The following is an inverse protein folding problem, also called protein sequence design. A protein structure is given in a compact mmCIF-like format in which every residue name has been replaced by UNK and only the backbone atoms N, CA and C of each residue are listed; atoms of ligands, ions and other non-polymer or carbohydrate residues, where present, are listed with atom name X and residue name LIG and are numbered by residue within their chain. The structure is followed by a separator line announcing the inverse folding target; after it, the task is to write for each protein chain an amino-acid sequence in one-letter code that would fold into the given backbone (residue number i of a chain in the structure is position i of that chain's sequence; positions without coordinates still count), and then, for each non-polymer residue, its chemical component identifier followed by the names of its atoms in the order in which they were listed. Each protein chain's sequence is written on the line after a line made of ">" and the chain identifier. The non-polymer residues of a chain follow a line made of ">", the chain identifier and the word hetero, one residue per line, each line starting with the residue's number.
data_IF_838796299004
#
_entry.id   IF_838796299004
#
_cell.length_a   1.000
_cell.length_b   1.000
_cell.length_c   1.000
_cell.angle_alpha   90.00
_cell.angle_beta   90.00
_cell.angle_gamma   90.00
#
_symmetry.space_group_name_H-M   'P 1'
#
loop_
_entity.id
_entity.type
_entity.pdbx_description
1 polymer ?
#
# COMPACT_ATOMS: atom_id res chain seq x y z
N UNK A 1 2.50 -4.47 16.76
CA UNK A 1 2.35 -2.68 15.76
C UNK A 1 1.08 -2.45 15.24
N UNK A 2 0.76 -3.15 13.68
CA UNK A 2 0.10 -2.94 12.93
C UNK A 2 -1.69 -3.14 13.46
N UNK A 3 -1.88 -4.09 14.73
CA UNK A 3 -3.10 -4.42 14.68
C UNK A 3 -3.36 -3.76 16.12
N UNK A 4 -2.39 -3.22 16.81
CA UNK A 4 -2.14 -2.37 17.94
C UNK A 4 -2.65 -1.32 17.60
N UNK A 5 -2.00 -0.59 16.37
CA UNK A 5 -2.63 0.51 15.78
C UNK A 5 -3.65 0.51 15.12
N UNK A 6 -4.81 -0.48 15.23
CA UNK A 6 -5.96 -0.58 14.68
C UNK A 6 -5.67 -0.78 12.90
N UNK A 7 -4.75 -0.74 12.23
CA UNK A 7 -4.36 -0.95 10.72
C UNK A 7 -4.61 -2.31 10.12
N UNK A 8 -4.83 -2.96 10.91
CA UNK A 8 -5.07 -4.20 10.96
C UNK A 8 -5.88 -5.35 11.80
N UNK A 9 -7.27 -5.47 11.02
CA UNK A 9 -8.16 -6.29 12.09
C UNK A 9 -7.91 -7.56 11.63
N UNK A 10 -8.35 -8.33 12.76
CA UNK A 10 -8.52 -9.82 12.48
C UNK A 10 -9.64 -10.01 11.86
N UNK A 11 -9.99 -10.99 10.80
CA UNK A 11 -10.90 -11.24 9.82
C UNK A 11 -11.29 -12.76 10.57
N UNK A 12 -10.39 -13.94 10.65
CA UNK A 12 -10.39 -15.12 10.74
C UNK A 12 -9.09 -15.92 11.47
N UNK A 13 -8.74 -16.67 11.54
CA UNK A 13 -7.69 -17.52 11.56
C UNK A 13 -6.51 -17.34 10.29
N UNK A 14 -7.10 -17.08 9.24
CA UNK A 14 -6.12 -17.51 7.72
C UNK A 14 -6.14 -16.22 7.49
N UNK A 15 -6.66 -14.85 7.56
CA UNK A 15 -6.27 -13.60 6.66
C UNK A 15 -6.25 -12.53 7.67
N UNK A 16 -6.23 -11.37 7.19
CA UNK A 16 -5.93 -10.32 7.95
C UNK A 16 -6.38 -9.16 6.89
N UNK A 17 -7.68 -8.27 7.68
CA UNK A 17 -7.73 -7.04 6.94
C UNK A 17 -7.08 -5.93 7.42
N UNK A 18 -6.96 -5.17 6.08
CA UNK A 18 -5.99 -3.64 6.39
C UNK A 18 -6.88 -2.71 5.95
N UNK A 19 -6.94 -1.49 7.21
CA UNK A 19 -7.87 -0.55 6.74
C UNK A 19 -7.11 0.46 6.39
N UNK A 20 -7.44 0.27 4.99
CA UNK A 20 -6.86 1.06 3.84
C UNK A 20 -7.28 3.02 4.56
N UNK A 21 -7.99 2.77 4.54
CA UNK A 21 -8.29 4.20 4.99
C UNK A 21 -7.36 4.91 5.99
N UNK A 22 -7.04 4.41 7.11
CA UNK A 22 -6.52 4.89 7.89
C UNK A 22 -4.63 4.24 7.65
N UNK A 23 -4.28 3.83 6.60
CA UNK A 23 -3.11 3.69 5.85
C UNK A 23 -2.97 4.79 5.06
N UNK A 24 -3.91 5.04 4.56
CA UNK A 24 -3.85 6.37 3.44
C UNK A 24 -3.50 7.61 4.37
N UNK A 25 -4.36 7.85 5.86
CA UNK A 25 -4.06 8.65 6.17
C UNK A 25 -2.53 8.70 6.96
N UNK A 26 -2.14 7.66 7.63
CA UNK A 26 -0.36 7.25 7.89
C UNK A 26 0.29 8.12 6.85
N UNK A 27 0.48 7.87 5.36
CA UNK A 27 0.93 7.72 4.29
C UNK A 27 0.73 9.21 4.00
N UNK A 28 -0.82 10.09 4.18
CA UNK A 28 -0.77 11.26 3.77
C UNK A 28 0.18 12.14 4.75
N UNK A 29 0.29 11.87 5.73
CA UNK A 29 0.84 12.12 7.63
C UNK A 29 2.44 11.70 7.38
N UNK A 30 3.05 11.93 6.27
CA UNK A 30 4.35 11.39 6.05
C UNK A 30 5.06 10.43 7.24
N UNK A 31 4.01 9.70 7.83
CA UNK A 31 4.64 8.66 9.01
C UNK A 31 5.84 7.39 8.37
N UNK A 32 6.81 7.36 9.72
CA UNK A 32 7.61 6.43 9.53
C UNK A 32 7.26 5.71 9.82
N UNK A 33 7.68 3.83 9.36
CA UNK A 33 7.40 2.85 10.42
C UNK A 33 7.91 2.72 11.86
N UNK A 34 9.53 3.30 12.14
CA UNK A 34 9.87 3.25 13.07
C UNK A 34 8.80 4.24 14.11
N UNK A 35 8.24 5.24 13.99
CA UNK A 35 7.12 6.43 14.73
C UNK A 35 6.17 5.64 15.01
N UNK A 36 5.29 4.49 14.34
CA UNK A 36 4.11 4.26 15.01
C UNK A 36 4.38 3.40 16.60
N UNK A 37 3.16 3.91 17.32
CA UNK A 37 3.36 3.86 18.33
C UNK A 37 3.26 2.19 18.81
N UNK A 38 3.52 1.65 19.96
CA UNK A 38 3.74 0.00 19.81
C UNK A 38 4.52 -0.51 18.77
N UNK A 39 6.01 -0.01 18.56
CA UNK A 39 6.46 -0.59 17.88
C UNK A 39 7.72 -0.45 18.57
N UNK A 40 7.87 -2.45 19.34
CA UNK A 40 8.56 -2.01 19.59
C UNK A 40 9.99 -2.89 19.44
N UNK A 41 9.94 -3.36 17.78
CA UNK A 41 11.10 -4.10 17.41
C UNK A 41 11.00 -3.49 15.82
N UNK A 42 10.75 -2.59 14.60
CA UNK A 42 10.27 -2.19 13.35
C UNK A 42 11.36 -1.16 13.38
N UNK A 43 12.24 -1.25 13.44
CA UNK A 43 13.27 -0.49 13.07
C UNK A 43 13.43 0.18 11.36
N UNK A 44 12.37 0.15 10.56
CA UNK A 44 12.38 0.82 9.43
C UNK A 44 12.41 2.27 9.44
N UNK A 45 13.11 3.04 9.07
CA UNK A 45 13.39 4.44 8.29
C UNK A 45 12.51 5.18 7.67
N UNK A 46 11.77 4.23 6.81
CA UNK A 46 11.11 4.54 5.55
C UNK A 46 9.58 4.90 6.00
N UNK A 47 8.82 5.40 4.90
CA UNK A 47 7.86 6.11 5.35
C UNK A 47 6.82 4.73 5.51
N UNK A 48 5.65 4.48 5.75
CA UNK A 48 4.57 3.92 5.85
C UNK A 48 3.97 3.96 4.35
N UNK A 49 4.03 2.86 3.37
CA UNK A 49 4.27 3.52 2.04
C UNK A 49 3.55 1.46 1.43
N UNK A 50 2.54 1.34 0.90
CA UNK A 50 2.24 0.37 -0.05
C UNK A 50 3.42 0.32 -1.43
N UNK A 51 4.45 -0.04 -1.88
CA UNK A 51 4.99 -0.31 -2.54
C UNK A 51 4.40 -0.92 -4.05
N UNK A 52 3.86 -0.25 -4.99
CA UNK A 52 3.32 -1.20 -6.28
C UNK A 52 4.16 -0.88 -7.54
N UNK A 53 3.74 -1.87 -8.53
CA UNK A 53 4.12 -1.77 -9.69
C UNK A 53 3.92 0.07 -10.47
N UNK A 54 4.75 -0.25 -11.41
CA UNK A 54 4.50 1.17 -12.31
C UNK A 54 3.20 1.57 -12.65
N UNK A 55 2.47 2.67 -12.45
CA UNK A 55 0.94 3.02 -12.84
C UNK A 55 0.89 3.36 -13.83
N UNK A 56 1.86 3.49 -14.91
CA UNK A 56 1.96 3.95 -16.55
C UNK A 56 1.81 2.73 -17.04
N UNK A 57 2.38 0.98 -16.79
CA UNK A 57 2.09 -0.11 -17.87
C UNK A 57 1.59 -1.36 -17.05
N UNK A 58 1.32 -1.31 -15.98
CA UNK A 58 1.09 -2.05 -15.15
C UNK A 58 -0.50 -2.23 -14.39
N UNK A 59 -1.13 -3.53 -14.70
CA UNK A 59 -2.91 -4.07 -13.84
C UNK A 59 -2.53 -3.78 -12.40
N UNK A 60 -1.69 -4.11 -11.87
CA UNK A 60 -1.68 -3.90 -10.40
C UNK A 60 -1.48 -3.05 -9.96
N UNK A 61 -0.90 -1.64 -10.58
CA UNK A 61 -1.22 -0.21 -10.03
C UNK A 61 -2.44 0.12 -10.67
N UNK A 62 -3.21 -0.21 -11.70
CA UNK A 62 -3.88 0.60 -12.25
C UNK A 62 -5.61 0.02 -11.20
N UNK A 63 -5.24 -1.25 -10.46
CA UNK A 63 -6.13 -1.74 -9.48
C UNK A 63 -6.12 -1.22 -8.44
N UNK A 64 -4.70 -1.19 -8.14
CA UNK A 64 -4.78 0.29 -6.62
C UNK A 64 -4.63 1.31 -6.57
N UNK A 65 -4.62 1.90 -8.02
CA UNK A 65 -5.46 3.40 -8.06
C UNK A 65 -6.95 3.38 -8.38
N UNK A 66 -7.85 2.29 -8.77
CA UNK A 66 -9.04 2.29 -8.64
C UNK A 66 -8.95 1.91 -7.08
N UNK A 67 -8.63 1.32 -6.32
CA UNK A 67 -9.29 1.11 -5.05
C UNK A 67 -9.02 2.32 -4.04
N UNK A 68 -8.05 2.67 -4.23
CA UNK A 68 -7.58 4.13 -3.44
C UNK A 68 -8.50 5.51 -4.00
N UNK A 69 -8.58 5.62 -5.41
CA UNK A 69 -9.29 6.80 -5.72
C UNK A 69 -10.94 6.35 -5.42
N UNK A 70 -11.54 5.04 -5.27
CA UNK A 70 -12.97 4.83 -4.76
C UNK A 70 -12.68 5.03 -3.10
N UNK A 71 -11.85 4.53 -2.38
CA UNK A 71 -11.71 5.38 -1.51
C UNK A 71 -11.50 6.54 -0.36
N UNK A 72 -11.07 7.26 -1.05
CA UNK A 72 -10.74 9.20 -1.02
C UNK A 72 -11.84 9.65 -1.61
N UNK A 73 -12.47 9.34 -2.53
CA UNK A 73 -14.07 9.60 -3.11
C UNK A 73 -15.34 8.93 -2.14
N UNK A 74 -14.86 8.84 -1.15
CA UNK A 74 -16.44 8.21 -0.11
C UNK A 74 -16.75 7.08 -0.45
N UNK A 75 -16.16 6.16 -1.08
CA UNK A 75 -16.74 4.99 -1.40
C UNK A 75 -17.37 5.32 -2.93
N UNK A 76 -17.44 5.70 -3.37
CA UNK A 76 -17.80 6.11 -4.97
C UNK A 76 -16.91 5.57 -5.97
N UNK A 77 -17.07 5.67 -7.30
CA UNK A 77 -17.17 6.16 -8.43
C UNK A 77 -16.44 7.24 -8.93
N UNK A 78 -15.18 7.31 -9.01
CA UNK A 78 -15.07 8.85 -9.56
C UNK A 78 -15.10 9.40 -11.67
N UNK A 79 -16.05 9.55 -11.40
CA UNK A 79 -17.00 10.01 -12.41
C UNK A 79 -16.60 11.60 -13.35
N UNK A 80 -16.24 12.13 -12.50
CA UNK A 80 -16.10 13.64 -13.11
C UNK A 80 -15.19 14.74 -12.78
N UNK A 81 -14.45 15.43 -13.31
CA UNK A 81 -13.32 16.09 -13.70
C UNK A 81 -12.98 16.72 -11.88
N UNK A 82 -14.66 16.98 -11.42
CA UNK A 82 -14.35 17.74 -10.15
C UNK A 82 -14.01 16.60 -9.00
N UNK A 83 -14.53 15.72 -9.19
CA UNK A 83 -13.80 14.73 -8.01
C UNK A 83 -12.89 14.48 -8.64
N UNK A 84 -11.98 14.13 -9.82
CA UNK A 84 -10.82 14.00 -10.28
C UNK A 84 -9.72 15.08 -9.27
N UNK A 85 -9.97 16.76 -9.00
CA UNK A 85 -9.57 17.29 -8.95
C UNK A 85 -9.56 17.61 -7.59
N UNK A 86 -10.30 16.48 -6.53
CA UNK A 86 -10.46 16.57 -5.29
C UNK A 86 -9.50 15.00 -4.96
N UNK A 87 -9.70 14.42 -5.61
CA UNK A 87 -9.02 12.86 -5.64
C UNK A 87 -7.46 13.04 -5.82
N UNK A 88 -7.33 13.38 -6.50
CA UNK A 88 -5.55 13.55 -7.09
C UNK A 88 -4.57 13.73 -5.70
N UNK A 89 -5.07 14.76 -5.20
CA UNK A 89 -3.82 15.00 -4.34
C UNK A 89 -3.72 14.49 -3.07
N UNK A 90 -4.74 13.77 -2.74
CA UNK A 90 -5.35 12.75 -1.42
C UNK A 90 -4.40 11.29 -2.03
N UNK A 91 -4.35 10.97 -2.87
CA UNK A 91 -3.53 9.72 -3.11
C UNK A 91 -2.19 9.67 -4.54
N UNK A 92 -2.03 10.93 -4.85
CA UNK A 92 -0.90 11.21 -6.35
C UNK A 92 0.37 10.25 -5.30
N UNK A 93 0.47 10.99 -4.21
CA UNK A 93 2.05 10.29 -2.97
C UNK A 93 1.88 8.96 -3.21
N UNK A 94 0.90 8.29 -3.19
CA UNK A 94 0.81 6.50 -3.35
C UNK A 94 2.10 6.17 -4.69
N UNK A 95 2.25 6.83 -5.28
CA UNK A 95 2.71 6.73 -6.94
C UNK A 95 4.00 7.06 -6.66
N UNK A 96 4.10 9.09 -6.62
CA UNK A 96 5.13 9.38 -6.65
C UNK A 96 6.43 9.01 -5.98
N UNK A 97 6.03 8.92 -4.61
CA UNK A 97 7.41 8.72 -3.71
C UNK A 97 7.81 7.53 -3.20
N UNK A 98 7.36 6.32 -4.22
CA UNK A 98 7.81 5.07 -3.84
C UNK A 98 9.68 4.65 -4.82
N UNK A 99 9.82 5.72 -5.63
CA UNK A 99 11.51 5.72 -5.99
C UNK A 99 11.41 5.20 -7.59
N UNK A 100 12.15 4.18 -7.86
CA UNK A 100 12.19 3.12 -8.50
C UNK A 100 10.91 2.27 -8.62
N UNK A 101 10.45 2.27 -9.83
CA UNK A 101 8.69 1.60 -9.99
C UNK A 101 9.45 0.27 -11.00
N UNK A 102 8.82 -1.19 -10.77
CA UNK A 102 9.03 -2.00 -11.51
C UNK A 102 7.82 -2.63 -12.79
N UNK A 103 7.53 -2.73 -13.38
CA UNK A 103 6.84 -2.83 -13.75
C UNK A 103 5.77 -4.18 -13.83
N UNK A 104 6.42 -5.25 -13.26
CA UNK A 104 5.73 -6.80 -13.04
C UNK A 104 5.55 -7.12 -11.53
N UNK A 105 4.28 -7.60 -11.28
CA UNK A 105 4.49 -7.40 -9.81
C UNK A 105 5.22 -9.01 -9.57
N UNK A 106 5.23 -9.66 -10.02
CA UNK A 106 6.29 -11.03 -9.98
C UNK A 106 7.78 -10.78 -9.50
N UNK A 107 8.23 -9.29 -10.04
CA UNK A 107 9.91 -8.69 -10.13
C UNK A 107 9.33 -7.98 -8.48
N UNK A 108 8.35 -7.18 -8.37
CA UNK A 108 8.15 -6.68 -7.28
C UNK A 108 8.12 -7.54 -5.61
N UNK A 109 7.53 -8.40 -5.89
CA UNK A 109 7.60 -9.72 -5.22
C UNK A 109 8.57 -10.47 -4.84
N UNK A 110 9.18 -10.68 -5.70
CA UNK A 110 10.90 -11.34 -5.61
C UNK A 110 11.78 -10.18 -4.86
N UNK A 111 11.81 -8.56 -4.90
CA UNK A 111 12.42 -7.84 -4.13
C UNK A 111 11.91 -7.78 -2.85
N UNK A 112 10.77 -7.89 -2.79
CA UNK A 112 9.84 -8.10 -1.52
C UNK A 112 10.52 -9.48 -0.46
N UNK A 113 11.11 -10.52 -0.93
CA UNK A 113 11.59 -11.43 -0.74
C UNK A 113 12.94 -11.68 -0.21
N UNK A 114 13.63 -10.57 -1.26
CA UNK A 114 15.16 -10.89 -1.34
C UNK A 114 16.03 -9.55 -0.70
N UNK A 115 15.19 -8.31 -0.83
CA UNK A 115 15.99 -7.38 -0.30
C UNK A 115 15.50 -7.35 1.23
N UNK A 116 16.25 -6.41 1.84
CA UNK A 116 15.99 -6.05 3.22
C UNK A 116 15.14 -5.41 3.39
N UNK A 117 14.38 -5.44 4.76
CA UNK A 117 13.41 -5.22 5.37
C UNK A 117 13.27 -3.50 4.66
N UNK A 118 14.14 -2.24 5.20
CA UNK A 118 13.88 -1.20 4.82
C UNK A 118 13.70 -0.45 2.95
N UNK A 119 13.92 -2.09 2.13
CA UNK A 119 13.66 -1.31 0.93
C UNK A 119 11.68 -1.14 0.82
N UNK A 120 11.50 -2.07 1.49
CA UNK A 120 9.56 -2.46 1.06
C UNK A 120 8.91 -3.41 2.05
N UNK A 121 8.71 -2.58 2.89
CA UNK A 121 8.11 -3.46 4.32
C UNK A 121 6.60 -4.25 3.17
N UNK A 122 5.74 -3.34 2.47
CA UNK A 122 4.69 -3.87 2.28
C UNK A 122 4.43 -4.05 0.52
N UNK A 123 4.00 -4.33 0.13
CA UNK A 123 3.75 -4.57 -1.70
C UNK A 123 2.65 -5.07 -1.97
N UNK A 124 1.91 -4.25 -2.94
CA UNK A 124 1.00 -4.77 -3.53
C UNK A 124 1.39 -5.75 -4.94
N UNK A 125 0.57 -6.71 -4.63
CA UNK A 125 0.71 -8.04 -5.71
C UNK A 125 -0.76 -8.74 -5.37
N UNK A 126 -0.76 -9.69 -6.72
CA UNK A 126 -1.69 -10.34 -7.00
C UNK A 126 -1.47 -11.82 -5.49
N UNK A 127 -2.72 -12.02 -5.20
CA UNK A 127 -3.06 -13.12 -4.17
C UNK A 127 -2.48 -14.44 -4.73
N UNK A 128 -2.81 -15.08 -6.03
CA UNK A 128 -2.07 -15.72 -6.80
C UNK A 128 -0.36 -16.20 -6.64
N UNK A 129 0.14 -14.99 -6.82
CA UNK A 129 1.85 -14.95 -6.53
C UNK A 129 1.95 -15.25 -5.02
N UNK A 130 1.58 -14.76 -4.10
CA UNK A 130 1.52 -15.49 -2.58
C UNK A 130 1.54 -16.64 -2.23
N UNK A 131 -0.20 -17.32 -3.02
CA UNK A 131 -0.27 -18.84 -2.59
C UNK A 131 1.11 -19.82 -3.31
N UNK A 132 1.43 -18.99 -4.11
CA UNK A 132 2.03 -19.78 -4.99
C UNK A 132 3.59 -20.13 -4.10
N UNK A 133 4.27 -18.81 -3.22
CA UNK A 133 5.26 -18.67 -2.39
C UNK A 133 5.19 -19.38 -1.00
N UNK A 134 3.91 -19.43 -0.89
CA UNK A 134 3.29 -20.29 0.65
C UNK A 134 3.13 -21.68 0.39
N UNK A 135 2.90 -22.11 -0.72
CA UNK A 135 2.75 -23.50 -0.79
C UNK A 135 4.04 -24.35 -0.81
#
# INVERSE_FOLDING_TARGET
>A
MLENNGIVKKSSQHYRIIDMLRLLDLLQNQTRWQDLPHNDSFAVGGKVLIKSTNIASSNVAAMYLGLTSYLANNNDIVTTSAQINAVIPKIALLFTTQGYMVDSSATLFEDYLTKDLDDSPLVMIYEAQFLVQAA
#
